data_IF_505084036072
#
_entry.id   IF_505084036072
#
_cell.length_a   1.000
_cell.length_b   1.000
_cell.length_c   1.000
_cell.angle_alpha   90.00
_cell.angle_beta   90.00
_cell.angle_gamma   90.00
#
_symmetry.space_group_name_H-M   'P 1'
#
loop_
_entity.id
_entity.type
_entity.pdbx_description
1 polymer ?
#
# COMPACT_ATOMS: atom_id res chain seq x y z
N UNK A 1 -28.76 2.36 17.37
CA UNK A 1 -29.12 1.24 17.07
C UNK A 1 -27.20 1.57 16.53
N UNK A 2 -26.38 0.68 17.46
CA UNK A 2 -24.97 0.30 17.48
C UNK A 2 -24.31 -0.92 16.46
N UNK A 3 -23.74 -0.99 16.03
CA UNK A 3 -22.66 -1.61 15.56
C UNK A 3 -21.37 -0.90 14.89
N UNK A 4 -20.25 -1.01 16.04
CA UNK A 4 -18.84 -1.27 15.44
C UNK A 4 -18.33 0.12 14.37
N UNK A 5 -18.56 1.10 15.37
CA UNK A 5 -17.50 1.99 15.52
C UNK A 5 -16.02 1.30 16.16
N UNK A 6 -15.21 0.76 15.75
CA UNK A 6 -13.74 0.27 16.87
C UNK A 6 -13.22 1.47 17.13
N UNK A 7 -13.47 1.62 18.15
CA UNK A 7 -12.33 3.08 18.76
C UNK A 7 -11.17 2.32 18.60
N UNK A 8 -9.81 2.70 18.40
CA UNK A 8 -8.71 2.22 18.50
C UNK A 8 -8.32 1.96 19.66
N UNK A 9 -8.12 0.61 20.13
CA UNK A 9 -7.29 0.23 21.30
C UNK A 9 -5.66 0.47 21.05
N UNK A 10 -5.43 1.32 21.89
CA UNK A 10 -4.12 1.64 21.65
C UNK A 10 -2.97 0.41 21.96
N UNK A 11 -2.36 0.16 21.03
CA UNK A 11 -1.74 -1.20 20.63
C UNK A 11 -0.27 -0.32 21.22
N UNK A 12 0.04 -0.27 22.36
CA UNK A 12 1.46 0.15 22.81
C UNK A 12 2.15 -0.84 22.47
N UNK A 13 3.76 -0.58 22.78
CA UNK A 13 4.74 -1.50 22.41
C UNK A 13 5.37 -2.32 22.77
N UNK A 14 4.20 -2.97 24.10
CA UNK A 14 4.32 -3.87 24.83
C UNK A 14 3.42 -5.40 24.18
N UNK A 15 4.32 -5.88 23.43
CA UNK A 15 4.55 -7.52 23.06
C UNK A 15 3.73 -7.79 21.77
N UNK A 16 4.16 -6.57 20.89
CA UNK A 16 3.71 -6.88 19.69
C UNK A 16 4.80 -7.41 18.92
N UNK A 17 4.59 -8.61 18.54
CA UNK A 17 5.48 -9.72 17.81
C UNK A 17 5.14 -9.22 16.01
N UNK A 18 6.21 -7.97 15.82
CA UNK A 18 6.19 -7.84 14.05
C UNK A 18 6.74 -9.14 13.32
N UNK A 19 6.82 -10.44 13.95
CA UNK A 19 7.03 -11.90 13.21
C UNK A 19 5.65 -12.33 13.03
N UNK A 20 4.28 -11.99 13.54
CA UNK A 20 3.02 -12.17 13.47
C UNK A 20 2.32 -11.43 12.20
N UNK A 21 3.23 -10.19 11.80
CA UNK A 21 2.73 -9.43 10.88
C UNK A 21 2.30 -9.79 9.74
N UNK A 22 1.37 -9.65 9.00
CA UNK A 22 0.49 -10.71 7.73
C UNK A 22 0.31 -9.33 7.30
N UNK A 23 0.83 -9.00 6.02
CA UNK A 23 0.54 -8.20 5.16
C UNK A 23 -0.18 -8.56 3.60
N UNK A 24 -1.74 -8.52 3.41
CA UNK A 24 -2.59 -9.84 2.45
C UNK A 24 -3.26 -8.64 1.34
N UNK A 25 -3.55 -9.06 0.02
CA UNK A 25 -4.51 -7.87 -0.56
C UNK A 25 -5.84 -8.08 0.59
N UNK A 26 -6.30 -6.75 -0.16
CA UNK A 26 -7.89 -6.44 1.04
C UNK A 26 -8.87 -7.32 -0.26
N UNK A 27 -9.69 -7.96 0.46
CA UNK A 27 -11.34 -8.69 -0.25
C UNK A 27 -12.14 -7.40 -0.61
N UNK A 28 -12.59 -7.52 -1.71
CA UNK A 28 -14.13 -7.06 -2.14
C UNK A 28 -14.87 -6.43 -1.02
N UNK A 29 -15.04 -7.05 0.12
CA UNK A 29 -16.01 -6.81 1.22
C UNK A 29 -15.00 -5.63 1.90
N UNK A 30 -13.66 -5.90 2.25
CA UNK A 30 -13.47 -4.80 2.74
C UNK A 30 -12.90 -3.25 2.26
N UNK A 31 -13.29 -3.38 0.86
CA UNK A 31 -13.24 -2.36 0.14
C UNK A 31 -13.48 -0.83 0.69
N UNK A 32 -14.89 -0.83 1.25
CA UNK A 32 -15.56 -0.02 1.79
C UNK A 32 -14.54 0.81 3.15
N UNK A 33 -14.36 -0.34 3.89
CA UNK A 33 -13.33 -0.24 5.20
C UNK A 33 -11.93 0.66 4.79
N UNK A 34 -11.34 -0.54 3.81
CA UNK A 34 -9.99 0.46 3.62
C UNK A 34 -10.38 1.86 2.97
N UNK A 35 -11.57 2.03 2.01
CA UNK A 35 -11.30 3.64 1.68
C UNK A 35 -11.94 4.60 2.64
N UNK A 36 -12.58 3.78 3.35
CA UNK A 36 -13.33 4.91 4.76
C UNK A 36 -12.14 5.25 5.65
N UNK A 37 -11.18 3.93 6.01
CA UNK A 37 -10.24 4.90 6.85
C UNK A 37 -8.85 5.47 6.40
N UNK A 38 -8.69 5.09 4.95
CA UNK A 38 -8.15 5.89 4.18
C UNK A 38 -8.45 7.73 4.34
N UNK A 39 -9.94 7.28 3.93
CA UNK A 39 -10.49 9.11 3.73
C UNK A 39 -10.53 9.69 4.96
N UNK A 40 -10.59 8.85 6.38
CA UNK A 40 -10.77 9.60 7.71
C UNK A 40 -9.29 9.91 7.79
N UNK A 41 -8.38 9.50 7.99
CA UNK A 41 -6.83 9.65 7.74
C UNK A 41 -6.00 10.31 7.31
N UNK A 42 -6.14 10.34 5.72
CA UNK A 42 -5.17 10.87 5.02
C UNK A 42 -5.75 12.53 4.97
N UNK A 43 -5.18 13.18 5.18
CA UNK A 43 -4.58 14.96 5.12
C UNK A 43 -4.71 14.88 3.60
N UNK A 44 -4.66 14.41 2.50
CA UNK A 44 -4.74 15.11 0.80
C UNK A 44 -6.04 14.50 0.22
N UNK A 45 -7.45 14.09 1.29
CA UNK A 45 -8.48 13.38 1.15
C UNK A 45 -8.55 12.04 -0.42
N UNK A 46 -8.82 11.33 0.19
CA UNK A 46 -9.06 10.06 -1.12
C UNK A 46 -10.07 10.59 -1.49
N UNK A 47 -9.48 9.99 -2.80
CA UNK A 47 -11.31 10.02 -4.00
C UNK A 47 -10.94 8.23 -4.54
N UNK A 48 -9.75 7.76 -5.19
CA UNK A 48 -9.70 6.97 -5.65
C UNK A 48 -8.28 6.37 -6.08
N UNK A 49 -7.84 5.14 -6.24
CA UNK A 49 -6.76 4.85 -6.86
C UNK A 49 -7.34 4.79 -8.17
N UNK A 50 -6.91 5.42 -9.19
CA UNK A 50 -7.47 5.46 -10.49
C UNK A 50 -6.45 4.60 -11.45
N UNK A 51 -6.69 3.89 -12.26
CA UNK A 51 -6.02 2.66 -13.30
C UNK A 51 -6.00 0.96 -12.57
N UNK A 52 -4.90 0.96 -12.92
CA UNK A 52 -4.19 -0.45 -12.45
C UNK A 52 -3.60 0.09 -10.62
N UNK A 53 -4.33 -0.64 -10.19
CA UNK A 53 -3.87 -0.64 -8.44
C UNK A 53 -4.09 -1.67 -7.67
N UNK A 54 -3.37 -2.11 -6.14
CA UNK A 54 -3.54 -3.10 -5.23
C UNK A 54 -3.60 -2.18 -4.22
N UNK A 55 -4.25 -2.36 -3.30
CA UNK A 55 -4.64 -2.33 -2.13
C UNK A 55 -5.05 -3.93 -0.74
N UNK A 56 -3.89 -3.17 0.32
CA UNK A 56 -3.27 -3.78 0.82
C UNK A 56 -3.80 -3.59 2.44
N UNK A 57 -3.43 -4.63 3.18
CA UNK A 57 -4.18 -4.45 4.92
C UNK A 57 -2.87 -5.12 5.26
N UNK A 58 -1.93 -4.81 6.38
CA UNK A 58 -1.44 -5.77 7.25
C UNK A 58 -2.05 -5.69 8.44
N UNK A 59 -2.20 -6.90 9.10
CA UNK A 59 -2.77 -7.19 10.37
C UNK A 59 -1.82 -8.05 10.91
N UNK A 60 -2.11 -7.85 12.74
CA UNK A 60 -1.06 -7.91 13.49
C UNK A 60 -2.60 -8.82 14.91
N UNK A 61 -2.06 -9.96 14.73
CA UNK A 61 -3.07 -10.73 15.48
C UNK A 61 -4.70 -10.63 14.77
N UNK A 62 -4.71 -10.74 13.65
CA UNK A 62 -5.54 -10.58 13.07
C UNK A 62 -6.30 -8.83 13.17
N UNK A 63 -6.19 -8.13 13.76
CA UNK A 63 -6.49 -6.78 13.56
C UNK A 63 -5.25 -5.90 12.59
N UNK A 64 -6.22 -5.12 12.25
CA UNK A 64 -5.74 -4.04 11.27
C UNK A 64 -4.86 -2.53 11.69
N UNK A 65 -3.74 -2.91 11.64
CA UNK A 65 -2.60 -1.89 12.16
C UNK A 65 -2.00 -1.10 10.97
N UNK A 66 -1.78 -1.23 9.65
CA UNK A 66 -1.59 -0.60 8.53
C UNK A 66 -2.27 -0.63 7.33
N UNK A 67 -2.55 0.09 6.02
CA UNK A 67 -2.69 0.06 4.90
C UNK A 67 -2.06 0.58 4.20
N UNK A 68 -1.98 0.03 2.98
CA UNK A 68 -0.78 0.47 2.20
C UNK A 68 -1.44 0.33 0.51
N UNK A 69 -0.85 1.20 -0.36
CA UNK A 69 -2.05 1.06 -1.63
C UNK A 69 -0.90 1.89 -2.98
N UNK A 70 -0.85 0.60 -4.14
CA UNK A 70 0.03 0.79 -4.63
C UNK A 70 -1.30 1.14 -6.28
N UNK A 71 -0.26 2.08 -7.09
CA UNK A 71 -1.19 2.46 -8.26
C UNK A 71 -0.06 2.48 -9.48
N UNK A 72 -0.40 3.23 -10.72
CA UNK A 72 0.37 3.32 -11.87
C UNK A 72 1.51 3.92 -11.42
N UNK A 73 2.39 3.70 -12.27
CA UNK A 73 3.62 4.88 -11.96
C UNK A 73 3.17 6.31 -12.16
N UNK A 74 3.97 7.06 -11.46
CA UNK A 74 4.08 8.44 -12.30
C UNK A 74 4.29 8.80 -13.51
N UNK A 75 3.39 9.17 -14.44
CA UNK A 75 3.82 9.40 -16.27
C UNK A 75 5.21 10.37 -16.11
N UNK A 76 5.30 11.54 -15.35
CA UNK A 76 6.26 12.20 -15.54
C UNK A 76 7.08 12.26 -14.42
N UNK A 77 8.18 11.59 -14.37
CA UNK A 77 8.98 11.39 -13.27
C UNK A 77 10.64 11.92 -14.16
N UNK A 78 10.81 12.76 -14.31
CA UNK A 78 12.35 13.39 -15.10
C UNK A 78 14.01 12.30 -13.98
N UNK A 79 13.38 12.41 -12.91
CA UNK A 79 14.50 11.59 -12.17
C UNK A 79 14.30 10.33 -12.50
N UNK A 80 13.59 9.88 -12.85
CA UNK A 80 13.60 8.23 -12.63
C UNK A 80 13.97 7.86 -14.24
N UNK A 81 13.19 8.48 -15.22
CA UNK A 81 13.37 8.55 -16.47
C UNK A 81 15.08 8.51 -16.90
N UNK A 82 15.80 9.90 -16.41
CA UNK A 82 16.95 10.08 -16.16
C UNK A 82 17.54 8.49 -15.94
N UNK A 83 17.30 8.15 -14.68
CA UNK A 83 18.18 7.47 -14.03
C UNK A 83 18.15 6.13 -14.96
N UNK A 84 17.08 5.26 -15.58
CA UNK A 84 16.83 4.04 -16.18
C UNK A 84 17.18 4.88 -17.77
N UNK A 85 17.46 6.13 -18.32
CA UNK A 85 17.92 6.24 -19.37
C UNK A 85 17.21 6.04 -20.56
N UNK A 86 16.13 6.49 -20.29
CA UNK A 86 14.74 5.86 -21.30
C UNK A 86 14.89 6.59 -22.63
N UNK A 87 14.74 6.70 -23.45
CA UNK A 87 13.78 7.18 -24.87
C UNK A 87 12.81 7.23 -24.49
N UNK A 88 11.47 8.46 -24.87
CA UNK A 88 9.86 8.74 -24.74
C UNK A 88 9.48 7.64 -24.98
N UNK A 89 9.21 6.46 -26.20
CA UNK A 89 9.12 5.66 -26.81
C UNK A 89 9.07 3.94 -26.01
N UNK A 90 10.74 4.12 -25.56
CA UNK A 90 10.73 3.31 -24.34
C UNK A 90 10.00 3.04 -22.99
N UNK A 91 9.42 4.95 -22.77
CA UNK A 91 8.99 4.93 -21.41
C UNK A 91 7.36 4.40 -21.69
N UNK A 92 6.39 4.57 -22.55
CA UNK A 92 5.35 4.67 -22.33
C UNK A 92 5.04 3.32 -22.40
N UNK A 93 5.68 2.66 -23.36
CA UNK A 93 5.96 0.82 -23.30
C UNK A 93 6.50 -0.33 -21.94
N UNK A 94 7.16 0.79 -21.41
CA UNK A 94 7.87 0.11 -19.49
C UNK A 94 7.30 0.63 -18.60
N UNK A 95 6.39 1.47 -18.63
CA UNK A 95 5.66 2.32 -17.41
C UNK A 95 4.82 1.42 -16.77
N UNK A 96 4.23 0.47 -17.38
CA UNK A 96 3.58 -0.93 -17.06
C UNK A 96 3.97 -2.01 -15.89
N UNK A 97 5.13 -1.88 -16.19
CA UNK A 97 6.53 -2.85 -14.55
C UNK A 97 6.72 -1.97 -14.04
N UNK A 98 6.21 -0.53 -13.68
CA UNK A 98 6.42 0.38 -12.59
C UNK A 98 5.17 0.29 -12.00
N UNK A 99 4.94 0.36 -10.69
CA UNK A 99 4.22 1.05 -9.47
C UNK A 99 4.62 2.00 -8.60
N UNK A 100 3.61 2.78 -8.46
CA UNK A 100 3.79 4.06 -7.21
C UNK A 100 3.19 3.35 -6.03
N UNK A 101 3.72 3.50 -4.30
CA UNK A 101 3.31 3.78 -3.68
C UNK A 101 2.43 4.94 -3.27
N UNK A 102 1.06 4.85 -3.74
CA UNK A 102 0.54 5.81 -3.90
C UNK A 102 -0.60 6.29 -2.26
N UNK A 103 -0.34 4.89 -1.69
CA UNK A 103 -1.02 5.43 -0.12
C UNK A 103 -0.48 5.00 0.56
N UNK A 104 -0.09 4.99 2.04
CA UNK A 104 0.17 4.44 2.91
C UNK A 104 -0.01 4.84 4.64
N UNK A 105 -0.14 4.16 5.41
CA UNK A 105 -1.47 4.85 6.15
C UNK A 105 -1.23 3.76 7.85
N UNK A 106 -0.14 4.22 8.38
CA UNK A 106 -0.28 3.48 9.72
C UNK A 106 -1.52 3.98 10.53
N UNK A 107 -2.53 2.64 10.99
CA UNK A 107 -3.76 3.27 11.65
C UNK A 107 -3.78 4.08 13.11
N UNK A 108 -4.36 4.96 13.44
CA UNK A 108 -4.38 6.01 14.54
C UNK A 108 -4.25 4.69 15.84
N UNK A 109 -3.58 5.26 16.84
CA UNK A 109 -3.56 4.43 18.30
C UNK A 109 -2.78 3.22 18.12
N UNK A 110 -1.72 2.98 16.60
CA UNK A 110 -0.93 1.89 16.48
C UNK A 110 0.81 2.51 16.38
N UNK A 111 1.10 2.32 17.57
CA UNK A 111 2.25 2.95 17.82
C UNK A 111 3.41 1.89 18.03
N UNK A 112 3.71 1.03 16.96
CA UNK A 112 5.02 -0.28 16.81
C UNK A 112 6.42 -0.58 16.73
N UNK A 113 7.50 0.28 16.79
CA UNK A 113 8.28 0.43 16.11
C UNK A 113 8.91 -0.49 15.24
N UNK A 114 9.46 0.16 14.05
CA UNK A 114 9.77 -0.63 12.74
C UNK A 114 8.30 -1.37 12.35
N UNK A 115 7.36 -0.35 12.38
CA UNK A 115 5.85 -1.48 12.10
C UNK A 115 5.94 -1.12 10.57
N UNK A 116 6.05 0.09 10.36
CA UNK A 116 6.10 1.00 8.72
C UNK A 116 7.08 0.25 8.01
N UNK A 117 8.61 0.02 8.18
CA UNK A 117 9.59 -0.68 7.34
C UNK A 117 9.12 -1.89 7.12
N UNK A 118 9.13 -2.96 8.30
CA UNK A 118 8.36 -3.91 7.83
C UNK A 118 7.39 -4.71 7.35
N UNK A 119 6.16 -3.63 7.18
CA UNK A 119 5.08 -3.64 6.29
C UNK A 119 5.50 -3.26 5.31
N UNK A 120 6.08 -2.26 4.78
CA UNK A 120 6.28 -2.15 3.85
C UNK A 120 7.53 -3.16 2.79
N UNK A 121 8.37 -3.83 3.83
CA UNK A 121 9.21 -4.54 2.81
C UNK A 121 8.46 -6.47 3.17
N UNK A 122 7.78 -6.72 3.59
CA UNK A 122 6.79 -7.50 3.46
C UNK A 122 5.50 -7.65 2.11
N UNK A 123 5.01 -6.54 2.25
CA UNK A 123 4.47 -6.27 1.37
C UNK A 123 5.47 -6.01 -0.81
N UNK A 124 6.54 -5.37 -0.49
CA UNK A 124 7.28 -5.44 -1.64
C UNK A 124 7.52 -6.67 -1.92
N UNK A 125 7.50 -8.04 -1.40
CA UNK A 125 8.42 -8.95 -1.72
C UNK A 125 6.87 -10.02 -1.88
N UNK A 126 5.78 -9.66 -2.02
CA UNK A 126 4.80 -10.04 -2.82
C UNK A 126 4.11 -9.26 -3.60
N UNK A 127 4.39 -7.83 -3.77
CA UNK A 127 3.44 -7.30 -4.73
C UNK A 127 3.83 -7.59 -6.97
N UNK A 128 4.96 -8.05 -7.04
CA UNK A 128 5.61 -8.46 -8.01
C UNK A 128 3.87 -9.69 -8.45
N UNK A 129 4.59 -10.74 -7.67
CA UNK A 129 3.15 -11.44 -7.98
C UNK A 129 2.02 -11.39 -7.81
N UNK A 130 1.38 -10.54 -6.99
CA UNK A 130 0.27 -10.29 -6.90
C UNK A 130 -0.12 -9.39 -8.11
N UNK A 131 0.62 -8.33 -8.62
CA UNK A 131 0.35 -8.07 -9.64
C UNK A 131 0.35 -8.42 -11.47
N UNK A 132 1.02 -9.81 -10.94
CA UNK A 132 1.43 -10.77 -12.38
C UNK A 132 -0.28 -11.38 -12.32
N UNK A 133 -0.55 -11.70 -11.37
CA UNK A 133 -1.84 -12.50 -10.60
C UNK A 133 -2.94 -12.05 -11.59
N UNK A 134 -3.13 -10.48 -11.53
CA UNK A 134 -4.18 -9.93 -11.56
C UNK A 134 -3.96 -8.73 -12.76
N UNK A 135 -2.88 -8.85 -13.29
CA UNK A 135 -2.54 -7.62 -14.51
C UNK A 135 -1.95 -8.66 -15.62
N UNK A 136 -1.63 -9.80 -15.37
CA UNK A 136 -0.71 -10.86 -16.64
C UNK A 136 0.82 -10.16 -16.58
N UNK A 137 1.47 -9.48 -15.78
CA UNK A 137 2.69 -9.01 -16.33
C UNK A 137 3.42 -8.56 -14.55
N UNK A 138 4.56 -8.65 -14.73
CA UNK A 138 5.17 -8.21 -13.22
C UNK A 138 5.22 -6.76 -12.91
N UNK A 139 5.81 -7.09 -11.81
CA UNK A 139 6.92 -5.40 -11.23
C UNK A 139 7.85 -5.55 -11.46
N UNK A 140 8.84 -4.45 -11.81
CA UNK A 140 9.91 -4.42 -11.94
C UNK A 140 10.73 -3.99 -11.07
N UNK A 141 9.61 -2.35 -10.77
CA UNK A 141 10.13 -1.76 -9.68
C UNK A 141 9.50 -0.90 -9.07
N UNK A 142 9.19 -0.31 -7.99
CA UNK A 142 8.21 0.27 -7.44
C UNK A 142 9.12 1.71 -6.78
N UNK A 143 8.26 2.81 -6.90
CA UNK A 143 8.41 4.41 -6.85
C UNK A 143 8.21 4.89 -6.08
N UNK A 144 8.08 5.51 -4.77
CA UNK A 144 7.74 6.55 -3.38
C UNK A 144 7.82 7.78 -3.68
N UNK A 145 7.39 8.52 -2.97
CA UNK A 145 6.97 10.00 -3.05
C UNK A 145 6.45 10.62 -1.76
N UNK A 146 7.41 11.09 -0.91
CA UNK A 146 7.08 11.64 0.52
C UNK A 146 6.81 13.12 0.32
#
# INVERSE_FOLDING_TARGET
>A
MDRNGAEPDNINNQGANLKDLIVRPITSEEENDWNGLMAKHQYLGFRCLSGRSLKYVALLNGRWVALIGWGAAALKCSPRDRWINWSQERKYKRLQYITNNQRFLILPGVSIKNLASRELALNVKRLSADWETIYGHPIIMVETFV
#
